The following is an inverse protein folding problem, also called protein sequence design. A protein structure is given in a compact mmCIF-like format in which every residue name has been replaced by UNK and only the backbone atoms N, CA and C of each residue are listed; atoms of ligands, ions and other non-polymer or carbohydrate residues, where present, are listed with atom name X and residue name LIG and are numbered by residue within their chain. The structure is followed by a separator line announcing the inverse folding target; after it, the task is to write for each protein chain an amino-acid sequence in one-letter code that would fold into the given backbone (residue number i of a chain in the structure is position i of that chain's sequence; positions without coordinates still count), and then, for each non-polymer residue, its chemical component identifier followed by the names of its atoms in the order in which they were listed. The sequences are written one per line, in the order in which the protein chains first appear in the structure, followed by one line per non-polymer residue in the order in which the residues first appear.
data_IF_004622107825
#
_entry.id   IF_004622107825
#
_cell.length_a   1.000
_cell.length_b   1.000
_cell.length_c   1.000
_cell.angle_alpha   90.00
_cell.angle_beta   90.00
_cell.angle_gamma   90.00
#
_symmetry.space_group_name_H-M   'P 1'
#
loop_
_entity.id
_entity.type
_entity.pdbx_description
1 polymer ?
#
# COMPACT_ATOMS: atom_id res chain seq x y z
N UNK A 1 23.40 -8.93 -11.35
CA UNK A 1 23.14 -8.98 -9.93
C UNK A 1 22.66 -8.28 -9.42
N UNK A 2 21.33 -7.89 -8.89
CA UNK A 2 20.85 -6.99 -8.58
C UNK A 2 21.12 -6.90 -6.90
N UNK A 3 21.43 -5.77 -6.44
CA UNK A 3 22.47 -4.86 -5.16
C UNK A 3 21.63 -4.33 -4.24
N UNK A 4 20.79 -5.29 -3.80
CA UNK A 4 19.59 -4.92 -2.65
C UNK A 4 20.76 -4.99 -1.88
N UNK A 5 20.78 -3.49 -1.35
CA UNK A 5 21.30 -2.81 -0.22
C UNK A 5 20.22 -3.08 0.77
N UNK A 6 20.36 -3.90 1.44
CA UNK A 6 19.20 -3.80 2.80
C UNK A 6 19.83 -3.14 3.94
N UNK A 7 18.72 -2.02 3.56
CA UNK A 7 19.14 -0.38 4.71
C UNK A 7 17.90 -1.03 5.69
N UNK A 8 19.30 -1.54 6.97
CA UNK A 8 18.56 -1.78 8.26
C UNK A 8 17.82 -0.55 8.67
N UNK A 9 16.24 -1.01 8.79
CA UNK A 9 15.69 0.26 9.12
C UNK A 9 15.73 0.49 10.92
N UNK A 10 16.92 1.46 11.37
CA UNK A 10 16.60 1.98 12.40
C UNK A 10 16.07 3.28 12.61
N UNK A 11 15.38 3.00 13.81
CA UNK A 11 14.34 4.08 13.98
C UNK A 11 12.86 3.84 13.66
N UNK A 12 12.14 2.88 13.31
CA UNK A 12 11.28 2.59 13.25
C UNK A 12 10.22 2.33 14.40
N UNK A 13 9.26 3.11 15.06
CA UNK A 13 8.57 2.36 16.28
C UNK A 13 7.41 1.48 15.47
N UNK A 14 7.70 0.53 16.02
CA UNK A 14 5.96 -0.25 16.02
C UNK A 14 5.03 0.23 16.61
N UNK A 15 4.28 0.61 15.54
CA UNK A 15 2.97 1.09 16.00
C UNK A 15 2.45 0.03 16.64
N UNK A 16 1.22 0.74 17.86
CA UNK A 16 0.81 -0.04 18.69
C UNK A 16 -1.01 -0.60 17.20
N UNK A 17 -1.13 -1.87 17.89
CA UNK A 17 -2.31 -1.97 17.18
C UNK A 17 -3.48 -0.98 17.08
N UNK A 18 -3.70 -0.29 18.21
CA UNK A 18 -4.94 1.28 18.09
C UNK A 18 -4.51 2.18 16.84
N UNK A 19 -3.04 2.18 16.96
CA UNK A 19 -2.35 2.87 15.77
C UNK A 19 -2.60 3.07 14.35
N UNK A 20 -2.36 1.92 14.17
CA UNK A 20 -2.41 1.08 12.84
C UNK A 20 -4.18 0.95 12.29
N UNK A 21 -5.07 1.24 13.26
CA UNK A 21 -6.45 1.90 13.05
C UNK A 21 -6.56 3.26 12.12
N UNK A 22 -5.75 3.64 13.09
CA UNK A 22 -5.78 5.18 12.60
C UNK A 22 -4.87 5.75 10.93
N UNK A 23 -4.41 5.03 10.40
CA UNK A 23 -3.96 4.62 9.58
C UNK A 23 -5.12 4.83 8.32
N UNK A 24 -5.88 5.62 8.05
CA UNK A 24 -6.55 5.88 6.87
C UNK A 24 -5.68 5.52 5.25
N UNK A 25 -5.44 4.31 4.73
CA UNK A 25 -4.41 3.30 4.11
C UNK A 25 -4.12 4.29 2.74
N UNK A 26 -3.22 5.60 3.04
CA UNK A 26 -2.67 6.16 1.67
C UNK A 26 -3.65 7.16 0.85
N UNK A 27 -2.93 7.67 0.40
CA UNK A 27 -3.35 8.68 -0.68
C UNK A 27 -3.08 7.44 -1.97
N UNK A 28 -4.16 7.88 -2.90
CA UNK A 28 -4.17 6.88 -4.12
C UNK A 28 -2.63 7.37 -4.86
N UNK A 29 -1.70 6.03 -5.07
CA UNK A 29 -0.82 5.77 -6.05
C UNK A 29 -0.78 6.77 -7.30
N UNK A 30 0.09 7.32 -8.01
CA UNK A 30 0.33 7.42 -8.58
C UNK A 30 0.62 6.11 -10.17
N UNK A 31 -0.42 6.07 -11.08
CA UNK A 31 -0.11 5.24 -11.61
C UNK A 31 0.41 5.03 -13.02
N UNK A 32 0.67 4.40 -13.65
CA UNK A 32 1.21 4.25 -15.13
C UNK A 32 0.21 4.45 -16.21
N UNK A 33 0.82 5.17 -17.45
CA UNK A 33 0.18 5.17 -18.48
C UNK A 33 -0.51 3.74 -19.04
N UNK A 34 -2.30 4.13 -19.23
CA UNK A 34 -2.93 2.88 -19.38
C UNK A 34 -3.65 1.74 -18.18
N UNK A 35 -3.00 2.26 -16.61
CA UNK A 35 -3.41 1.67 -15.35
C UNK A 35 -4.48 2.79 -14.29
N UNK A 36 -5.14 2.43 -13.43
CA UNK A 36 -5.45 3.38 -12.36
C UNK A 36 -5.48 3.02 -11.09
N UNK A 37 -5.40 3.64 -10.24
CA UNK A 37 -5.50 3.15 -8.52
C UNK A 37 -6.68 3.11 -8.40
N UNK A 38 -7.03 1.62 -7.82
CA UNK A 38 -8.02 0.96 -7.25
C UNK A 38 -8.09 0.99 -5.44
N UNK A 39 -8.74 1.43 -4.81
CA UNK A 39 -8.89 1.04 -3.96
C UNK A 39 -9.59 0.09 -3.25
N UNK A 40 -8.87 -1.05 -2.81
CA UNK A 40 -9.31 -2.46 -1.97
C UNK A 40 -10.05 -2.42 -0.35
N UNK A 41 -11.26 -2.85 -0.63
CA UNK A 41 -11.48 -2.86 0.94
C UNK A 41 -10.47 -3.68 2.29
N UNK A 42 -10.23 -3.35 3.11
CA UNK A 42 -9.97 -4.32 4.57
C UNK A 42 -10.61 -5.58 4.07
N UNK A 43 -9.66 -6.79 4.16
CA UNK A 43 -10.58 -7.91 4.17
C UNK A 43 -9.62 -9.11 4.79
N UNK A 44 -9.79 -10.10 5.41
CA UNK A 44 -9.23 -10.95 6.57
C UNK A 44 -8.28 -10.35 7.34
N UNK A 45 -8.81 -9.44 7.89
CA UNK A 45 -7.69 -8.85 8.55
C UNK A 45 -6.60 -7.60 8.24
N UNK A 46 -6.60 -7.67 6.89
CA UNK A 46 -6.03 -6.56 5.85
C UNK A 46 -6.04 -4.97 5.60
N UNK A 47 -5.49 -4.52 6.14
CA UNK A 47 -6.02 -2.98 5.76
C UNK A 47 -6.49 -2.40 4.81
N UNK A 48 -7.58 -1.92 4.28
CA UNK A 48 -7.40 -1.23 2.83
C UNK A 48 -6.23 -0.88 2.29
N UNK A 49 -6.10 -0.96 1.21
CA UNK A 49 -4.41 -0.75 0.03
C UNK A 49 -4.96 -0.31 -0.96
N UNK A 50 -4.00 0.19 -1.67
CA UNK A 50 -3.94 0.56 -3.33
C UNK A 50 -3.67 0.04 -4.06
N UNK A 51 -4.21 -0.86 -5.35
CA UNK A 51 -3.24 -1.45 -6.24
C UNK A 51 -3.73 -0.62 -7.73
N UNK A 52 -2.27 -0.53 -8.66
CA UNK A 52 -2.75 -0.15 -9.77
C UNK A 52 -3.22 -0.63 -10.76
N UNK A 53 -4.32 -0.68 -11.29
CA UNK A 53 -4.91 -1.69 -12.24
C UNK A 53 -5.02 -1.33 -13.47
N UNK A 54 -5.38 -2.57 -14.46
CA UNK A 54 -5.32 -1.77 -16.23
C UNK A 54 -6.70 -1.57 -16.55
N UNK A 55 -6.75 -0.05 -17.17
CA UNK A 55 -8.04 0.35 -17.37
C UNK A 55 -9.30 0.03 -17.63
N UNK A 56 -8.96 -1.50 -18.90
CA UNK A 56 -9.91 -2.27 -18.97
C UNK A 56 -10.75 -2.80 -18.19
N UNK A 57 -10.43 -3.61 -16.74
CA UNK A 57 -10.72 -3.94 -15.78
C UNK A 57 -11.53 -2.89 -14.67
N UNK A 58 -12.28 -3.61 -13.92
CA UNK A 58 -13.04 -2.90 -12.91
C UNK A 58 -12.48 -2.92 -11.48
N UNK A 59 -13.04 -1.77 -10.92
CA UNK A 59 -12.43 -1.90 -9.38
C UNK A 59 -13.83 -2.34 -8.50
#
# INVERSE_FOLDING_TARGET
MFNQQNHTMKNLKKLAKSELKNIHGGNAPDCEPGTRACRYKAENGFPAYWSCVAIEYAC
#
